data_IF_194616485362
#
_entry.id   IF_194616485362
#
_cell.length_a   1.000
_cell.length_b   1.000
_cell.length_c   1.000
_cell.angle_alpha   90.00
_cell.angle_beta   90.00
_cell.angle_gamma   90.00
#
_symmetry.space_group_name_H-M   'P 1'
#
loop_
_entity.id
_entity.type
_entity.pdbx_description
1 polymer ?
#
# COMPACT_ATOMS: atom_id res chain seq x y z
N UNK A 1 -25.73 8.76 -7.19
CA UNK A 1 -24.54 9.19 -6.42
C UNK A 1 -23.15 9.35 -7.60
N UNK A 2 -23.01 7.92 -8.46
CA UNK A 2 -21.80 7.99 -9.19
C UNK A 2 -22.00 9.07 -10.39
N UNK A 3 -23.17 9.85 -11.07
CA UNK A 3 -23.33 10.41 -11.95
C UNK A 3 -23.14 12.06 -11.54
N UNK A 4 -23.84 12.09 -10.13
CA UNK A 4 -23.39 13.77 -9.64
C UNK A 4 -22.23 14.04 -10.02
N UNK A 5 -20.79 12.99 -9.05
CA UNK A 5 -19.96 13.53 -8.74
C UNK A 5 -18.86 13.93 -10.39
N UNK A 6 -19.28 13.46 -12.01
CA UNK A 6 -18.99 14.05 -12.66
C UNK A 6 -19.47 15.11 -13.20
N UNK A 7 -20.65 15.42 -12.76
CA UNK A 7 -21.09 16.83 -13.23
C UNK A 7 -20.45 17.86 -12.31
N UNK A 8 -19.73 17.66 -11.28
CA UNK A 8 -19.33 18.40 -10.41
C UNK A 8 -17.93 18.52 -10.84
N UNK A 9 -17.23 17.20 -10.95
CA UNK A 9 -16.25 17.11 -11.48
C UNK A 9 -15.85 18.30 -13.32
N UNK A 10 -17.02 18.15 -13.86
CA UNK A 10 -16.74 18.90 -15.21
C UNK A 10 -17.23 20.65 -14.88
N UNK A 11 -17.41 20.79 -13.30
CA UNK A 11 -17.56 22.26 -13.22
C UNK A 11 -16.44 22.75 -12.40
N UNK A 12 -15.34 21.68 -12.35
CA UNK A 12 -14.22 22.06 -11.83
C UNK A 12 -13.35 23.17 -12.90
N UNK A 13 -13.42 24.02 -13.26
CA UNK A 13 -13.21 25.65 -14.12
C UNK A 13 -11.98 25.72 -13.16
N UNK A 14 -10.74 25.22 -13.88
CA UNK A 14 -9.04 25.55 -13.59
C UNK A 14 -9.41 27.04 -13.94
N UNK A 15 -9.68 28.34 -13.24
CA UNK A 15 -9.11 29.75 -13.38
C UNK A 15 -7.56 29.59 -13.44
N UNK A 16 -7.10 30.53 -13.99
CA UNK A 16 -5.67 31.05 -14.32
C UNK A 16 -4.42 30.13 -13.48
N UNK A 17 -5.37 30.76 -11.99
CA UNK A 17 -4.93 30.44 -10.50
C UNK A 17 -5.26 29.17 -9.89
N UNK A 18 -5.77 28.77 -10.18
CA UNK A 18 -6.02 27.31 -9.97
C UNK A 18 -6.34 26.13 -10.59
N UNK A 19 -5.29 24.98 -10.36
CA UNK A 19 -5.23 24.04 -11.33
C UNK A 19 -5.70 23.01 -10.57
N UNK A 20 -7.16 22.65 -10.85
CA UNK A 20 -7.06 21.02 -9.87
C UNK A 20 -6.53 19.65 -10.91
N UNK A 21 -6.02 19.14 -10.03
CA UNK A 21 -5.23 17.88 -10.17
C UNK A 21 -6.36 16.18 -10.19
N UNK A 22 -6.70 15.97 -10.56
CA UNK A 22 -8.09 14.59 -9.78
C UNK A 22 -7.00 13.01 -9.97
N UNK A 23 -6.85 12.68 -8.86
CA UNK A 23 -6.24 11.22 -9.42
C UNK A 23 -7.50 10.20 -8.49
N UNK A 24 -7.64 9.01 -9.26
CA UNK A 24 -8.37 7.83 -9.11
C UNK A 24 -7.54 6.58 -9.12
N UNK A 25 -8.19 6.14 -7.65
CA UNK A 25 -7.50 4.59 -7.42
C UNK A 25 -8.61 3.53 -7.56
N UNK A 26 -8.36 2.16 -8.28
CA UNK A 26 -9.97 1.22 -8.47
C UNK A 26 -8.84 -0.07 -8.25
N UNK A 27 -9.67 -1.15 -7.52
CA UNK A 27 -8.80 -2.67 -7.47
C UNK A 27 -10.15 -3.13 -8.89
N UNK A 28 -10.70 -2.88 -9.29
CA UNK A 28 -11.65 -3.60 -10.26
C UNK A 28 -11.40 -2.74 -11.55
N UNK A 29 -10.48 -2.33 -11.95
CA UNK A 29 -10.73 -1.61 -13.27
C UNK A 29 -11.37 -1.91 -14.27
N UNK A 30 -11.64 -2.98 -14.57
CA UNK A 30 -12.74 -3.58 -15.57
C UNK A 30 -13.89 -3.67 -15.21
N UNK A 31 -14.27 -3.25 -13.87
CA UNK A 31 -15.85 -2.81 -13.85
C UNK A 31 -16.17 -1.52 -13.71
N UNK A 32 -15.56 -0.49 -14.63
CA UNK A 32 -15.46 0.95 -14.86
C UNK A 32 -16.13 1.17 -15.92
N UNK A 33 -17.49 1.97 -16.32
CA UNK A 33 -18.01 2.36 -17.40
C UNK A 33 -17.27 3.22 -18.20
N UNK A 34 -17.32 3.48 -19.26
CA UNK A 34 -16.72 4.26 -20.54
C UNK A 34 -16.63 5.58 -20.12
N UNK A 35 -17.78 6.03 -19.50
CA UNK A 35 -18.44 6.93 -19.16
C UNK A 35 -17.01 7.67 -18.34
N UNK A 36 -16.78 7.07 -17.17
CA UNK A 36 -15.32 7.34 -16.40
C UNK A 36 -14.23 7.23 -16.72
N UNK A 37 -14.06 5.97 -17.81
CA UNK A 37 -12.46 5.05 -18.62
C UNK A 37 -12.00 6.52 -18.96
N UNK A 38 -13.49 7.45 -20.00
CA UNK A 38 -13.11 8.73 -20.95
C UNK A 38 -12.27 9.48 -19.87
N UNK A 39 -12.98 10.55 -19.30
CA UNK A 39 -12.71 11.49 -18.10
C UNK A 39 -11.05 10.66 -17.34
N UNK A 40 -10.86 9.77 -17.32
CA UNK A 40 -9.50 9.08 -16.69
C UNK A 40 -8.57 8.73 -17.64
N UNK A 41 -8.12 9.59 -18.76
CA UNK A 41 -6.97 9.00 -19.84
C UNK A 41 -5.79 8.26 -19.34
N UNK A 42 -4.91 9.41 -18.40
CA UNK A 42 -3.77 8.80 -17.74
C UNK A 42 -4.09 7.09 -16.47
N UNK A 43 -3.37 6.27 -17.24
CA UNK A 43 -4.13 4.98 -15.86
C UNK A 43 -2.32 4.28 -15.90
N UNK A 44 -2.29 4.06 -15.18
CA UNK A 44 -0.96 3.11 -14.25
C UNK A 44 -1.33 2.55 -13.77
N UNK A 45 -0.85 1.18 -14.23
CA UNK A 45 -1.13 -0.23 -13.54
C UNK A 45 0.13 -1.01 -12.52
N UNK A 46 -0.04 -1.17 -11.21
CA UNK A 46 0.58 -1.12 -9.93
C UNK A 46 0.47 -2.45 -10.02
N UNK A 47 1.63 -2.93 -9.91
CA UNK A 47 1.75 -4.66 -9.92
C UNK A 47 1.93 -4.95 -8.51
N UNK A 48 2.37 -6.14 -8.28
CA UNK A 48 2.92 -6.16 -7.10
C UNK A 48 4.84 -5.66 -7.05
N UNK A 49 5.01 -5.68 -5.55
CA UNK A 49 6.43 -4.78 -5.50
C UNK A 49 7.12 -6.16 -5.73
N UNK A 50 8.52 -6.06 -6.62
CA UNK A 50 9.39 -7.29 -6.82
C UNK A 50 10.43 -6.97 -5.19
N UNK A 51 11.49 -8.01 -5.30
CA UNK A 51 12.09 -8.12 -4.34
C UNK A 51 12.98 -6.80 -3.59
N UNK A 52 13.42 -5.72 -4.28
CA UNK A 52 14.34 -4.94 -4.27
C UNK A 52 13.50 -3.25 -3.83
N UNK A 53 12.06 -3.49 -4.47
CA UNK A 53 11.14 -2.71 -3.64
C UNK A 53 10.45 -3.56 -2.58
N UNK A 54 10.07 -4.46 -2.28
CA UNK A 54 9.77 -5.02 -0.70
C UNK A 54 11.10 -4.56 0.39
N UNK A 55 12.07 -4.68 -0.08
CA UNK A 55 13.07 -4.54 0.56
C UNK A 55 13.35 -2.50 1.13
N UNK A 56 12.69 -1.70 0.37
CA UNK A 56 12.81 -0.50 1.00
C UNK A 56 11.44 -0.24 1.05
N UNK A 57 10.31 -1.25 1.15
CA UNK A 57 8.89 -0.55 1.70
C UNK A 57 9.59 -1.21 2.97
N UNK A 58 9.87 -2.18 3.27
CA UNK A 58 10.13 -3.15 4.57
C UNK A 58 10.95 -1.85 5.14
N UNK A 59 12.16 -1.18 4.94
CA UNK A 59 12.73 -0.46 5.57
C UNK A 59 12.32 0.67 5.61
N UNK A 60 10.94 1.14 5.05
CA UNK A 60 10.52 2.48 5.23
C UNK A 60 9.21 1.93 6.54
N UNK A 61 8.79 0.47 6.42
CA UNK A 61 8.03 0.72 7.49
C UNK A 61 8.50 0.61 8.62
N UNK A 62 9.48 -0.48 8.99
CA UNK A 62 10.47 -0.10 9.80
C UNK A 62 11.26 0.75 10.28
N UNK A 63 11.43 2.06 9.51
CA UNK A 63 12.15 3.14 10.11
C UNK A 63 12.34 3.57 11.53
N UNK A 64 10.85 3.46 12.14
CA UNK A 64 11.07 4.09 13.29
C UNK A 64 10.91 2.91 14.66
N UNK A 65 11.65 1.70 14.19
CA UNK A 65 11.23 0.15 14.82
C UNK A 65 12.96 0.13 15.55
N UNK A 66 13.25 -0.46 16.65
CA UNK A 66 14.28 -1.05 16.68
C UNK A 66 14.52 -2.45 16.24
N UNK A 67 15.37 -2.28 15.25
CA UNK A 67 15.25 -4.05 14.62
C UNK A 67 16.69 -4.46 15.24
N UNK A 68 16.46 -5.98 15.74
CA UNK A 68 17.55 -6.56 16.43
C UNK A 68 19.35 -7.00 15.35
N UNK A 69 20.15 -6.72 15.23
CA UNK A 69 21.27 -7.14 14.33
C UNK A 69 21.36 -7.99 13.65
N UNK A 70 20.31 -9.02 13.95
CA UNK A 70 20.08 -10.51 13.37
C UNK A 70 19.23 -10.52 12.13
N UNK A 71 18.52 -9.13 11.70
CA UNK A 71 17.53 -9.16 10.74
C UNK A 71 17.85 -9.25 9.34
N UNK A 72 18.00 -10.03 8.33
CA UNK A 72 18.12 -9.57 7.15
C UNK A 72 17.12 -8.67 6.88
N UNK A 73 16.76 -7.48 6.34
CA UNK A 73 16.00 -7.19 5.49
C UNK A 73 15.66 -7.81 3.70
N UNK A 74 16.88 -7.60 3.07
CA UNK A 74 17.09 -8.61 2.02
C UNK A 74 16.17 -9.99 2.08
N UNK A 75 16.69 -10.77 2.65
CA UNK A 75 16.69 -12.11 3.03
C UNK A 75 14.87 -11.99 3.40
N UNK A 76 14.70 -11.13 4.23
CA UNK A 76 12.54 -10.72 4.92
C UNK A 76 11.94 -10.87 2.84
N UNK A 77 12.80 -10.01 2.53
CA UNK A 77 11.89 -9.66 1.12
C UNK A 77 12.09 -10.40 0.15
N UNK A 78 13.08 -11.13 -0.19
CA UNK A 78 12.85 -12.49 -0.84
C UNK A 78 11.97 -13.58 -0.41
N UNK A 79 12.31 -13.88 0.95
CA UNK A 79 10.82 -15.05 1.70
C UNK A 79 9.50 -14.46 1.69
N UNK A 80 9.37 -13.26 1.34
CA UNK A 80 7.71 -12.69 0.89
C UNK A 80 7.34 -12.11 -0.37
N UNK A 81 7.99 -13.27 -1.20
CA UNK A 81 7.53 -13.47 -2.75
C UNK A 81 5.51 -12.87 -2.89
N UNK A 82 5.12 -12.34 -3.53
CA UNK A 82 3.80 -11.66 -4.03
C UNK A 82 3.10 -10.99 -2.93
N UNK A 83 3.98 -10.47 -1.76
CA UNK A 83 3.03 -10.05 -1.07
C UNK A 83 3.22 -8.02 -1.32
N UNK A 84 1.82 -7.47 -1.07
CA UNK A 84 1.52 -6.22 -1.05
C UNK A 84 2.59 -5.27 -0.14
N UNK A 85 2.58 -4.01 -0.27
CA UNK A 85 3.26 -3.46 0.69
C UNK A 85 2.17 -3.26 2.02
N UNK A 86 0.57 -3.55 2.03
CA UNK A 86 -0.06 -4.25 2.77
C UNK A 86 -0.01 -5.39 3.62
N UNK A 87 0.26 -6.37 2.88
CA UNK A 87 0.58 -7.86 3.66
C UNK A 87 1.95 -7.44 3.97
N UNK A 88 3.05 -6.23 3.59
CA UNK A 88 4.45 -6.51 4.55
C UNK A 88 4.07 -6.03 6.07
N UNK A 89 3.16 -4.56 5.86
CA UNK A 89 2.71 -4.23 6.89
C UNK A 89 2.02 -5.00 8.24
N UNK A 90 1.23 -5.83 7.79
CA UNK A 90 0.51 -6.65 8.67
C UNK A 90 1.36 -8.04 8.99
N UNK A 91 2.66 -8.06 8.04
CA UNK A 91 3.82 -9.01 8.53
C UNK A 91 4.41 -8.80 10.09
N UNK A 92 5.19 -7.40 9.71
CA UNK A 92 5.29 -6.56 10.92
C UNK A 92 4.63 -6.59 12.03
N UNK A 93 3.47 -6.21 12.26
CA UNK A 93 2.25 -5.87 13.00
C UNK A 93 2.34 -7.55 13.73
N UNK A 94 1.80 -8.59 12.83
CA UNK A 94 1.86 -9.62 13.68
C UNK A 94 3.27 -9.97 14.21
N UNK A 95 4.50 -9.61 14.18
CA UNK A 95 5.88 -10.37 14.38
C UNK A 95 5.80 -9.34 15.92
N UNK A 96 5.49 -8.60 16.00
CA UNK A 96 5.49 -7.28 16.95
C UNK A 96 4.82 -7.88 18.00
N UNK A 97 3.31 -8.41 17.75
CA UNK A 97 2.34 -9.49 18.93
C UNK A 97 3.09 -10.76 19.41
N UNK A 98 4.19 -11.66 18.93
CA UNK A 98 4.39 -12.59 19.05
C UNK A 98 5.32 -12.48 20.38
N UNK A 99 5.78 -11.88 20.89
CA UNK A 99 6.22 -11.79 22.15
C UNK A 99 5.24 -11.45 23.18
N UNK A 100 4.44 -11.12 23.12
CA UNK A 100 3.17 -10.50 23.34
C UNK A 100 2.32 -11.98 24.31
N UNK A 101 2.50 -12.47 22.95
CA UNK A 101 1.62 -13.96 23.19
C UNK A 101 2.23 -15.12 24.03
N UNK A 102 3.50 -15.03 23.62
CA UNK A 102 4.46 -15.80 24.34
C UNK A 102 4.40 -15.71 25.64
N UNK A 103 4.56 -14.48 26.02
CA UNK A 103 4.61 -13.97 27.83
C UNK A 103 3.25 -14.34 28.06
N UNK A 104 1.84 -14.23 27.45
CA UNK A 104 0.54 -14.70 27.60
C UNK A 104 0.27 -16.12 28.48
N UNK A 105 1.32 -16.52 27.56
CA UNK A 105 0.73 -18.44 26.96
C UNK A 105 2.27 -19.29 28.36
N UNK A 106 3.08 -18.67 29.08
CA UNK A 106 3.62 -19.11 30.33
C UNK A 106 4.91 -19.72 29.65
N UNK A 107 6.06 -19.52 30.15
CA UNK A 107 7.16 -19.70 30.65
C UNK A 107 7.64 -20.79 29.59
N UNK A 108 9.20 -20.54 29.04
CA UNK A 108 10.62 -20.59 29.42
C UNK A 108 11.17 -19.71 28.31
N UNK A 109 12.19 -19.24 28.55
CA UNK A 109 13.64 -19.13 28.22
C UNK A 109 14.53 -19.81 29.46
N UNK A 110 14.84 -20.64 28.67
CA UNK A 110 16.71 -21.43 29.31
C UNK A 110 17.35 -21.16 28.38
#
# INVERSE_FOLDING_TARGET
MKSEFFVHWDGLRTKEKNRVLVLAATNRPFDLDDAVIRRLPRRLLINLPDAPNREKILKIILAAENLSPDIDLKEMADKTSGYSGSDLKNLCIAALHCPIRERKNGGRFS
#
